data_IF_985903106000
#
_entry.id   IF_985903106000
#
_cell.length_a   1.000
_cell.length_b   1.000
_cell.length_c   1.000
_cell.angle_alpha   90.00
_cell.angle_beta   90.00
_cell.angle_gamma   90.00
#
_symmetry.space_group_name_H-M   'P 1'
#
loop_
_entity.id
_entity.type
_entity.pdbx_description
1 polymer ?
#
# COMPACT_ATOMS: atom_id res chain seq x y z
N UNK A 1 22.09 -40.80 22.42
CA UNK A 1 20.85 -40.43 22.26
C UNK A 1 20.51 -38.60 23.28
N UNK A 2 20.65 -37.78 22.20
CA UNK A 2 20.61 -36.45 22.97
C UNK A 2 19.63 -35.42 22.06
N UNK A 3 18.48 -34.91 22.64
CA UNK A 3 17.58 -34.04 22.28
C UNK A 3 17.92 -32.83 22.10
N UNK A 4 18.62 -32.30 21.25
CA UNK A 4 18.28 -31.21 20.53
C UNK A 4 16.75 -30.85 20.19
N UNK A 5 16.44 -30.77 21.16
CA UNK A 5 15.36 -29.67 20.54
C UNK A 5 14.51 -28.32 22.18
N UNK A 6 14.73 -27.43 21.12
CA UNK A 6 14.34 -25.71 22.29
C UNK A 6 15.15 -25.43 21.74
N UNK A 7 15.67 -24.86 20.49
CA UNK A 7 16.17 -23.09 20.49
C UNK A 7 15.26 -22.69 18.59
N UNK A 8 14.51 -22.73 18.56
CA UNK A 8 13.72 -22.35 17.02
C UNK A 8 12.34 -21.71 17.11
N UNK A 9 11.82 -21.12 18.44
CA UNK A 9 10.52 -20.20 18.45
C UNK A 9 11.18 -19.26 18.22
N UNK A 10 11.98 -18.30 18.63
CA UNK A 10 12.52 -17.22 19.16
C UNK A 10 12.98 -16.05 17.88
N UNK A 11 13.77 -16.77 16.77
CA UNK A 11 13.80 -15.94 15.70
C UNK A 11 12.47 -15.33 14.67
N UNK A 12 11.48 -15.85 14.65
CA UNK A 12 10.76 -15.47 14.02
C UNK A 12 9.38 -14.86 14.35
N UNK A 13 9.69 -14.29 15.76
CA UNK A 13 8.45 -13.18 16.07
C UNK A 13 9.12 -11.82 15.55
N UNK A 14 10.49 -11.58 15.79
CA UNK A 14 11.27 -10.56 15.46
C UNK A 14 11.29 -9.57 14.07
N UNK A 15 10.94 -10.62 13.17
CA UNK A 15 10.79 -9.95 11.47
C UNK A 15 9.53 -9.50 11.22
N UNK A 16 8.56 -10.02 12.18
CA UNK A 16 6.54 -9.96 12.20
C UNK A 16 6.55 -8.33 12.25
N UNK A 17 7.09 -7.55 13.35
CA UNK A 17 6.50 -6.24 13.55
C UNK A 17 7.13 -4.91 12.54
N UNK A 18 7.51 -5.10 11.49
CA UNK A 18 8.42 -4.70 10.40
C UNK A 18 7.56 -4.81 9.33
N UNK A 19 6.33 -5.32 9.07
CA UNK A 19 5.59 -5.52 7.87
C UNK A 19 4.05 -4.53 8.46
N UNK A 20 3.65 -4.24 9.77
CA UNK A 20 2.71 -3.46 10.23
C UNK A 20 2.70 -1.81 10.25
N UNK A 21 3.84 -1.47 9.64
CA UNK A 21 3.59 0.00 9.71
C UNK A 21 3.93 0.82 8.20
N UNK A 22 3.25 0.11 7.32
CA UNK A 22 2.99 0.51 5.85
C UNK A 22 1.29 0.18 5.07
N UNK A 23 0.78 1.22 5.07
CA UNK A 23 -0.76 1.38 4.63
C UNK A 23 -1.98 1.66 6.35
N UNK A 24 -1.29 2.75 6.39
CA UNK A 24 -2.79 3.38 7.43
C UNK A 24 -2.86 4.83 6.32
N UNK A 25 -3.44 4.57 4.99
CA UNK A 25 -4.28 5.68 4.04
C UNK A 25 -5.61 6.31 5.12
N UNK A 26 -5.57 7.01 5.70
CA UNK A 26 -6.87 7.26 6.49
C UNK A 26 -7.94 7.88 5.06
N UNK A 27 -9.07 7.14 5.18
CA UNK A 27 -10.25 7.05 4.58
C UNK A 27 -10.33 8.58 4.51
N UNK A 28 -10.39 9.43 3.97
CA UNK A 28 -10.31 10.79 3.73
C UNK A 28 -11.51 10.53 2.20
N UNK A 29 -12.96 10.58 2.79
CA UNK A 29 -13.53 11.15 1.32
C UNK A 29 -13.25 12.08 0.44
N UNK A 30 -11.99 12.07 -0.66
CA UNK A 30 -11.29 13.24 -0.82
C UNK A 30 -12.79 13.85 -1.92
N UNK A 31 -12.46 15.32 -1.47
CA UNK A 31 -12.89 16.20 -2.81
C UNK A 31 -12.38 15.53 -4.29
N UNK A 32 -12.92 15.84 -5.41
CA UNK A 32 -12.43 15.29 -6.43
C UNK A 32 -11.35 15.23 -7.44
N UNK A 33 -10.99 17.13 -6.72
CA UNK A 33 -9.61 17.32 -6.58
C UNK A 33 -8.13 16.77 -6.15
N UNK A 34 -9.11 16.47 -5.15
CA UNK A 34 -8.37 15.65 -3.95
C UNK A 34 -7.79 14.17 -4.52
N UNK A 35 -8.44 13.54 -5.37
CA UNK A 35 -9.10 12.03 -6.02
C UNK A 35 -7.71 11.87 -7.33
N UNK A 36 -7.91 13.56 -8.23
CA UNK A 36 -7.03 13.86 -9.28
C UNK A 36 -5.72 13.88 -8.50
N UNK A 37 -5.17 14.43 -8.01
CA UNK A 37 -4.17 14.92 -7.14
C UNK A 37 -3.56 13.51 -6.73
N UNK A 38 -3.83 12.94 -6.00
CA UNK A 38 -3.41 11.28 -5.96
C UNK A 38 -3.39 10.45 -6.95
N UNK A 39 -4.32 10.97 -7.63
CA UNK A 39 -4.12 9.71 -9.28
C UNK A 39 -2.74 10.09 -9.86
N UNK A 40 -2.58 11.45 -9.85
CA UNK A 40 -1.52 12.42 -10.19
C UNK A 40 0.02 11.36 -9.78
N UNK A 41 -0.08 11.65 -8.49
CA UNK A 41 0.99 11.57 -7.77
C UNK A 41 0.91 9.79 -8.11
N UNK A 42 -0.20 8.98 -7.35
CA UNK A 42 0.24 7.24 -8.25
C UNK A 42 1.00 7.48 -9.78
N UNK A 43 0.86 8.30 -10.25
CA UNK A 43 1.10 7.85 -12.17
C UNK A 43 2.93 8.34 -12.07
N UNK A 44 3.17 9.46 -11.19
CA UNK A 44 4.53 9.95 -10.95
C UNK A 44 5.07 9.12 -10.71
N UNK A 45 4.70 8.39 -9.72
CA UNK A 45 5.45 7.07 -8.94
C UNK A 45 5.95 5.72 -9.44
N UNK A 46 5.00 5.86 -10.76
CA UNK A 46 4.87 4.63 -11.15
C UNK A 46 4.00 3.61 -10.54
N UNK A 47 3.24 3.53 -10.15
CA UNK A 47 2.35 2.86 -9.17
C UNK A 47 1.04 2.01 -10.12
N UNK A 48 0.94 3.16 -11.12
CA UNK A 48 -0.15 3.14 -12.25
C UNK A 48 0.69 3.15 -13.87
N UNK A 49 -0.11 2.82 -14.52
CA UNK A 49 0.35 2.78 -15.98
C UNK A 49 -0.50 4.62 -15.98
N UNK A 50 0.05 4.65 -17.94
CA UNK A 50 -0.49 5.75 -18.31
C UNK A 50 -1.58 5.81 -18.64
N UNK A 51 -2.26 4.36 -18.90
CA UNK A 51 -3.69 4.34 -19.62
C UNK A 51 -4.60 4.26 -18.44
N UNK A 52 -4.04 3.82 -17.59
CA UNK A 52 -4.67 3.45 -15.92
C UNK A 52 -5.17 4.85 -15.54
N UNK A 53 -4.06 5.53 -15.36
CA UNK A 53 -4.32 6.94 -14.58
C UNK A 53 -5.29 7.80 -15.76
N UNK A 54 -5.51 7.79 -17.11
CA UNK A 54 -6.13 8.30 -17.90
C UNK A 54 -7.66 8.05 -17.64
N UNK A 55 -8.16 6.56 -17.83
CA UNK A 55 -9.07 5.97 -17.31
C UNK A 55 -9.48 6.66 -15.87
N UNK A 56 -9.27 6.30 -15.42
CA UNK A 56 -9.63 6.69 -13.69
C UNK A 56 -9.81 8.30 -13.62
N UNK A 57 -8.89 8.86 -14.65
CA UNK A 57 -8.82 10.92 -14.24
C UNK A 57 -10.35 11.14 -14.75
N UNK A 58 -10.74 10.12 -16.38
CA UNK A 58 -12.09 10.69 -16.73
C UNK A 58 -13.14 9.82 -16.05
N UNK A 59 -13.23 9.19 -15.43
CA UNK A 59 -14.58 8.75 -14.24
C UNK A 59 -14.70 9.73 -13.19
N UNK A 60 -13.42 9.59 -12.48
CA UNK A 60 -13.29 10.86 -11.44
C UNK A 60 -14.28 12.19 -12.07
N UNK A 61 -14.02 12.77 -13.16
CA UNK A 61 -13.96 14.08 -13.79
C UNK A 61 -15.79 13.76 -14.41
N UNK A 62 -16.23 12.30 -14.37
CA UNK A 62 -17.46 12.64 -15.02
C UNK A 62 -18.84 12.05 -14.00
N UNK A 63 -18.11 12.03 -12.65
CA UNK A 63 -18.89 11.52 -11.87
C UNK A 63 -20.08 12.94 -11.16
#
# INVERSE_FOLDING_TARGET
>A
MIRIALIAPVFAILTSLLLTACGSDPDLAGTKGQELLDLQNAHKERAITSEEYEDQKEEVLDR
#
